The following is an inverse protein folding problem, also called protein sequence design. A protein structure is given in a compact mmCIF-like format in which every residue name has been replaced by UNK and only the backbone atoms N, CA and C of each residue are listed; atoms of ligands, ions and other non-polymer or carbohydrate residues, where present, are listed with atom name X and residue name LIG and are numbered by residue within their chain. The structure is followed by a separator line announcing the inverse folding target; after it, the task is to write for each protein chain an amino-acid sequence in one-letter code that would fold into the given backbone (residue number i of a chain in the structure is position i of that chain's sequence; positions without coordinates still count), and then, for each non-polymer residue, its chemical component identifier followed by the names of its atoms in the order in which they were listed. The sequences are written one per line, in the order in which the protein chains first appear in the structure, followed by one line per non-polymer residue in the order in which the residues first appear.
data_IF_599952563364
#
_entry.id   IF_599952563364
#
_cell.length_a   1.000
_cell.length_b   1.000
_cell.length_c   1.000
_cell.angle_alpha   90.00
_cell.angle_beta   90.00
_cell.angle_gamma   90.00
#
_symmetry.space_group_name_H-M   'P 1'
#
loop_
_entity.id
_entity.type
_entity.pdbx_description
1 polymer ?
#
# COMPACT_ATOMS: atom_id res chain seq x y z
N UNK A 1 4.84 -2.61 0.84
CA UNK A 1 4.47 -1.16 0.56
C UNK A 1 4.91 -0.68 -0.70
N UNK A 2 6.52 -0.32 -0.64
CA UNK A 2 7.40 0.20 -1.87
C UNK A 2 7.66 -1.44 -2.74
N UNK A 3 7.60 -2.63 -2.38
CA UNK A 3 7.15 -3.89 -3.18
C UNK A 3 6.64 -3.88 -4.46
N UNK A 4 5.00 -3.48 -4.00
CA UNK A 4 3.84 -3.28 -4.73
C UNK A 4 4.30 -2.00 -5.70
N UNK A 5 4.50 -0.58 -5.11
CA UNK A 5 5.18 0.38 -6.11
C UNK A 5 6.18 -0.06 -7.42
N UNK A 6 6.95 -0.97 -6.70
CA UNK A 6 8.02 -1.40 -7.74
C UNK A 6 7.57 -2.25 -8.10
N UNK A 7 6.75 -3.25 -8.60
CA UNK A 7 6.15 -4.24 -9.30
C UNK A 7 5.44 -3.88 -10.59
N UNK A 8 4.27 -3.02 -9.74
CA UNK A 8 3.48 -2.05 -10.88
C UNK A 8 3.32 -1.05 -11.59
N UNK A 9 5.23 -0.28 -11.49
CA UNK A 9 5.38 0.65 -11.86
C UNK A 9 4.17 1.77 -11.17
N UNK A 10 4.55 2.02 -10.31
CA UNK A 10 3.45 2.95 -9.59
C UNK A 10 4.13 4.04 -9.65
N UNK A 11 3.82 5.76 -10.13
CA UNK A 11 4.50 6.84 -9.84
C UNK A 11 4.52 7.54 -8.65
N UNK A 12 4.53 7.01 -7.17
CA UNK A 12 4.47 7.26 -6.04
C UNK A 12 6.08 7.08 -5.80
N UNK A 13 6.13 8.14 -5.09
CA UNK A 13 7.86 8.89 -3.70
C UNK A 13 7.72 7.60 -2.91
N UNK A 14 8.81 6.92 -3.20
CA UNK A 14 9.46 5.91 -1.87
C UNK A 14 9.02 6.48 -0.64
N UNK A 15 9.89 7.45 -0.57
CA UNK A 15 9.90 8.09 0.55
C UNK A 15 8.42 8.78 1.19
N UNK A 16 7.59 9.51 0.32
CA UNK A 16 6.13 9.40 0.89
C UNK A 16 5.69 8.20 1.58
N UNK A 17 5.81 7.36 0.38
CA UNK A 17 5.46 5.88 1.32
C UNK A 17 5.75 5.27 2.24
N UNK A 18 7.35 5.50 2.76
CA UNK A 18 7.96 5.62 4.12
C UNK A 18 7.13 5.99 5.10
N UNK A 19 6.82 7.29 5.22
CA UNK A 19 6.64 8.40 6.24
C UNK A 19 5.04 8.18 6.48
N UNK A 20 3.98 7.67 5.17
CA UNK A 20 2.43 7.13 5.33
C UNK A 20 2.71 6.03 6.23
N UNK A 21 3.22 4.94 5.49
CA UNK A 21 3.60 3.96 6.40
C UNK A 21 4.17 4.21 7.88
N UNK A 22 5.04 4.38 8.47
CA UNK A 22 5.56 4.87 9.72
C UNK A 22 4.22 5.56 10.47
N UNK A 23 3.89 6.69 9.94
CA UNK A 23 2.67 7.34 10.59
C UNK A 23 1.26 6.37 11.00
N UNK A 24 1.10 5.43 9.92
CA UNK A 24 0.02 4.21 9.89
C UNK A 24 0.68 3.51 11.48
N UNK A 25 1.91 3.15 11.14
CA UNK A 25 2.17 2.39 12.16
C UNK A 25 2.42 3.00 13.91
N UNK A 26 3.03 4.03 13.75
CA UNK A 26 2.73 4.44 15.02
C UNK A 26 1.54 5.15 15.47
N UNK A 27 0.84 4.90 14.65
CA UNK A 27 -0.77 4.48 15.45
C UNK A 27 -1.34 3.59 15.61
N UNK A 28 -0.19 2.13 15.70
CA UNK A 28 -0.93 0.88 15.60
C UNK A 28 -0.29 0.39 16.60
N UNK A 29 -1.35 -0.07 18.21
CA UNK A 29 -0.63 -0.73 19.09
C UNK A 29 0.37 -2.45 18.89
N UNK A 30 0.08 -2.75 17.70
CA UNK A 30 1.10 -3.76 17.01
C UNK A 30 0.29 -3.92 15.65
N UNK A 31 1.59 -4.21 14.88
CA UNK A 31 1.53 -4.59 13.34
C UNK A 31 1.51 -6.00 13.39
N UNK A 32 0.41 -6.74 12.55
CA UNK A 32 0.09 -7.77 12.11
C UNK A 32 -0.20 -7.55 10.22
N UNK A 33 1.11 -7.88 9.93
CA UNK A 33 0.86 -7.80 7.95
C UNK A 33 -0.20 -8.16 7.47
N UNK A 34 -1.24 -8.96 7.66
CA UNK A 34 -2.75 -8.81 7.28
C UNK A 34 -3.88 -7.60 7.06
N UNK A 35 -3.40 -7.44 8.09
CA UNK A 35 -4.40 -6.35 8.06
C UNK A 35 -3.55 -5.11 8.07
N UNK A 36 -2.42 -4.73 8.47
CA UNK A 36 -1.76 -3.32 8.42
C UNK A 36 -1.33 -3.37 6.50
N UNK A 37 -0.95 -4.28 5.75
CA UNK A 37 -1.32 -4.12 4.31
C UNK A 37 -2.23 -3.25 3.97
N UNK A 38 -3.21 -3.89 3.83
CA UNK A 38 -4.89 -3.19 3.75
C UNK A 38 -4.74 -1.64 4.33
N UNK A 39 -4.43 -1.89 5.42
CA UNK A 39 -4.69 -0.41 6.44
C UNK A 39 -3.82 0.72 5.49
N UNK A 40 -2.37 -0.04 5.41
CA UNK A 40 -1.77 1.28 4.74
C UNK A 40 -2.52 2.04 3.17
N UNK A 41 -2.95 1.01 2.69
CA UNK A 41 -3.14 1.38 1.39
C UNK A 41 -4.73 2.10 1.70
N UNK A 42 -5.78 2.02 2.66
CA UNK A 42 -6.69 2.47 2.93
C UNK A 42 -6.43 4.18 3.57
N UNK A 43 -5.50 4.34 4.74
CA UNK A 43 -5.25 5.21 4.64
C UNK A 43 -4.34 6.26 3.41
N UNK A 44 -2.86 5.76 2.69
CA UNK A 44 -3.02 6.05 1.35
C UNK A 44 -4.56 6.35 0.18
N UNK A 45 -5.76 6.25 0.76
CA UNK A 45 -6.49 5.84 -0.48
C UNK A 45 -7.65 7.02 0.13
N UNK A 46 -7.74 7.12 1.19
CA UNK A 46 -8.57 7.90 1.71
C UNK A 46 -8.14 9.63 2.03
N UNK A 47 -6.76 9.38 2.43
CA UNK A 47 -6.29 10.78 1.82
C UNK A 47 -5.66 11.16 0.75
N UNK A 48 -5.86 10.56 -0.54
CA UNK A 48 -5.94 10.65 -1.95
C UNK A 48 -4.75 11.67 -2.39
N UNK A 49 -3.84 10.46 -1.51
CA UNK A 49 -2.20 10.83 -2.18
C UNK A 49 -1.97 12.35 -1.78
N UNK A 50 -2.62 12.66 -0.89
CA UNK A 50 -2.43 14.56 -0.35
C UNK A 50 -0.71 14.47 0.35
N UNK A 51 -0.90 15.48 -0.23
CA UNK A 51 0.97 16.11 0.00
C UNK A 51 1.18 16.05 1.43
N UNK A 52 2.20 15.97 2.51
CA UNK A 52 2.38 15.20 3.91
C UNK A 52 3.32 16.63 4.12
N UNK A 53 3.10 16.96 5.57
CA UNK A 53 4.25 18.14 6.12
C UNK A 53 5.18 16.81 6.74
N UNK A 54 6.46 17.10 6.65
CA UNK A 54 7.93 16.05 7.58
C UNK A 54 7.74 16.36 8.56
N UNK A 55 7.14 14.88 9.18
CA UNK A 55 7.10 15.40 10.72
C UNK A 55 8.33 15.54 11.26
N UNK A 56 9.29 15.52 10.78
CA UNK A 56 10.92 16.43 11.12
C UNK A 56 11.16 17.73 11.32
N UNK A 57 10.18 18.15 9.99
CA UNK A 57 9.73 20.14 9.57
C UNK A 57 11.52 20.02 9.07
N UNK A 58 12.38 19.52 8.50
CA UNK A 58 13.64 19.37 7.70
C UNK A 58 13.47 19.74 6.58
N UNK A 59 12.58 18.96 5.64
CA UNK A 59 11.88 18.79 4.24
C UNK A 59 11.16 19.69 3.69
N UNK A 60 10.51 19.99 4.80
CA UNK A 60 9.46 20.35 4.28
C UNK A 60 8.41 20.01 3.88
N UNK A 61 6.94 20.35 2.73
CA UNK A 61 6.21 19.93 1.93
C UNK A 61 6.71 18.38 1.17
N UNK A 62 6.22 17.51 1.63
CA UNK A 62 6.51 16.17 0.66
C UNK A 62 5.02 15.66 -0.19
N UNK A 63 5.45 15.85 -1.71
CA UNK A 63 4.77 15.19 -2.74
C UNK A 63 4.55 14.14 -2.91
N UNK A 64 3.52 13.09 -3.10
CA UNK A 64 3.36 11.98 -3.56
C UNK A 64 3.72 11.59 -4.75
N UNK A 65 3.26 12.66 -6.05
CA UNK A 65 3.35 12.31 -6.87
C UNK A 65 4.20 13.64 -7.54
N UNK A 66 5.15 13.48 -9.47
CA UNK A 66 5.42 14.35 -9.63
C UNK A 66 4.99 15.49 -10.57
N UNK A 67 3.25 14.67 -10.67
CA UNK A 67 2.40 15.63 -11.22
C UNK A 67 0.99 14.95 -10.91
N UNK A 68 -0.06 16.17 -11.76
CA UNK A 68 -1.59 15.40 -11.53
C UNK A 68 -1.80 14.24 -12.39
N UNK A 69 -1.46 14.22 -13.29
CA UNK A 69 -1.30 13.01 -14.43
C UNK A 69 -1.04 11.59 -13.57
N UNK A 70 0.14 11.78 -12.92
CA UNK A 70 1.10 10.83 -12.39
C UNK A 70 0.42 10.41 -10.80
N UNK A 71 -0.51 11.26 -10.35
CA UNK A 71 -1.02 11.07 -9.14
C UNK A 71 -2.66 10.09 -9.76
N UNK A 72 -3.17 10.47 -10.88
CA UNK A 72 -4.78 9.88 -11.32
C UNK A 72 -3.98 8.47 -11.57
N UNK A 73 -3.29 7.97 -12.30
CA UNK A 73 -2.42 7.13 -12.42
C UNK A 73 -2.14 5.99 -11.20
N UNK A 74 -1.71 6.43 -10.46
CA UNK A 74 -1.33 6.18 -8.97
C UNK A 74 -2.51 6.05 -8.00
N UNK A 75 -3.26 6.58 -8.39
CA UNK A 75 -4.50 6.55 -7.91
C UNK A 75 -5.61 5.79 -7.82
N UNK A 76 -5.68 5.01 -9.74
CA UNK A 76 -6.18 3.67 -10.13
C UNK A 76 -5.17 2.79 -9.76
N UNK A 77 -4.34 2.76 -10.06
CA UNK A 77 -3.29 1.40 -9.28
C UNK A 77 -3.48 1.26 -8.17
N UNK A 78 -3.74 2.28 -6.64
CA UNK A 78 -3.81 2.65 -5.25
C UNK A 78 -5.63 1.50 -5.23
N UNK A 79 -6.42 2.20 -5.76
CA UNK A 79 -7.85 1.31 -5.31
C UNK A 79 -8.19 -0.16 -6.08
N UNK A 80 -6.81 -0.52 -7.08
CA UNK A 80 -7.03 -1.83 -7.15
C UNK A 80 -6.20 -2.65 -6.43
N UNK A 81 -4.74 -1.81 -5.72
CA UNK A 81 -4.19 -2.36 -4.82
C UNK A 81 -5.14 -2.55 -3.50
N UNK A 82 -5.98 -1.50 -2.93
CA UNK A 82 -6.81 -1.88 -1.44
C UNK A 82 -7.94 -2.48 -2.00
N UNK A 83 -8.55 -2.75 -2.75
CA UNK A 83 -9.42 -3.52 -3.62
C UNK A 83 -8.86 -5.53 -3.29
N UNK A 84 -7.59 -5.77 -3.89
CA UNK A 84 -6.56 -6.82 -3.78
C UNK A 84 -6.39 -7.20 -2.23
N UNK A 85 -5.67 -6.01 -1.71
CA UNK A 85 -5.21 -6.35 -0.23
C UNK A 85 -6.76 -6.60 0.28
N UNK A 86 -7.76 -6.20 0.48
CA UNK A 86 -9.12 -6.79 1.15
C UNK A 86 -9.79 -7.72 1.02
N UNK A 87 -9.40 -8.25 -0.79
CA UNK A 87 -9.78 -9.78 -0.84
C UNK A 87 -8.80 -10.98 -0.37
N UNK A 88 -7.80 -10.69 -0.41
CA UNK A 88 -6.55 -11.15 0.71
C UNK A 88 -7.18 -11.50 1.78
N UNK A 89 -7.40 -10.34 2.72
CA UNK A 89 -7.71 -10.35 4.05
C UNK A 89 -9.19 -10.98 4.24
N UNK A 90 -9.90 -10.60 3.54
CA UNK A 90 -11.40 -11.74 3.34
C UNK A 90 -11.03 -12.95 3.36
N UNK A 91 -10.26 -13.38 2.43
CA UNK A 91 -10.06 -14.84 2.38
C UNK A 91 -9.04 -15.86 3.39
N UNK A 92 -7.97 -14.89 3.92
CA UNK A 92 -7.47 -15.38 5.60
C UNK A 92 -8.23 -15.53 6.47
N UNK A 93 -9.35 -14.15 6.89
CA UNK A 93 -10.65 -14.71 7.56
C UNK A 93 -11.34 -16.27 7.56
N UNK A 94 -11.73 -15.93 6.18
CA UNK A 94 -12.23 -17.63 6.06
C UNK A 94 -11.74 -18.70 5.81
N UNK A 95 -10.45 -18.45 5.72
CA UNK A 95 -9.43 -19.41 6.40
C UNK A 95 -9.25 -20.70 5.18
N UNK A 96 -8.92 -19.93 3.84
CA UNK A 96 -9.03 -19.84 2.83
C UNK A 96 -7.39 -19.13 2.53
N UNK A 97 -6.38 -20.01 2.63
CA UNK A 97 -5.20 -19.74 2.82
C UNK A 97 -4.72 -19.50 1.44
N UNK A 98 -5.11 -20.75 0.30
CA UNK A 98 -4.82 -20.71 -0.98
C UNK A 98 -5.08 -19.07 -1.50
N UNK A 99 -6.33 -18.85 -1.27
CA UNK A 99 -7.03 -17.80 -2.17
C UNK A 99 -6.44 -16.52 -1.72
N UNK A 100 -6.16 -16.23 -0.21
CA UNK A 100 -5.24 -15.16 0.28
C UNK A 100 -4.38 -14.81 -0.77
N UNK A 101 -3.36 -16.34 -0.49
CA UNK A 101 -1.83 -16.06 -1.83
C UNK A 101 -1.96 -15.44 -3.41
N UNK A 102 -3.28 -16.16 -3.80
CA UNK A 102 -3.74 -15.99 -5.54
C UNK A 102 -3.70 -14.14 -4.88
N UNK A 103 -4.49 -13.69 -4.26
CA UNK A 103 -5.09 -11.99 -4.53
C UNK A 103 -3.71 -11.75 -3.68
N UNK A 104 -2.75 -11.92 -3.22
CA UNK A 104 -1.57 -11.42 -2.58
C UNK A 104 -0.70 -11.34 -4.31
N UNK A 105 -0.68 -12.50 -4.94
CA UNK A 105 0.14 -12.76 -6.25
C UNK A 105 -0.89 -11.60 -7.07
N UNK A 106 -1.25 -11.24 -7.29
CA UNK A 106 -2.31 -10.52 -8.12
C UNK A 106 -1.83 -9.07 -7.56
N UNK A 107 -1.59 -8.93 -6.14
CA UNK A 107 -1.21 -7.53 -5.79
C UNK A 107 0.24 -7.09 -5.95
N UNK A 108 1.20 -7.86 -6.10
CA UNK A 108 2.72 -8.14 -5.89
C UNK A 108 2.92 -8.66 -7.76
N UNK A 109 1.51 -8.41 -8.86
CA UNK A 109 2.75 -8.97 -10.25
C UNK A 109 3.00 -9.98 -9.75
N UNK A 110 2.48 -11.31 -9.23
CA UNK A 110 3.56 -12.73 -9.56
C UNK A 110 4.50 -12.87 -8.51
N UNK A 111 4.84 -11.62 -7.99
CA UNK A 111 6.25 -11.80 -7.10
C UNK A 111 6.09 -12.20 -5.48
N UNK A 112 5.03 -12.23 -5.34
CA UNK A 112 4.50 -12.82 -3.98
C UNK A 112 5.23 -14.35 -3.25
N UNK A 113 5.59 -14.71 -2.52
CA UNK A 113 5.75 -15.66 -2.41
C UNK A 113 4.59 -16.84 -2.88
N UNK A 114 5.28 -18.00 -2.98
CA UNK A 114 4.16 -19.48 -4.10
C UNK A 114 3.71 -20.03 -2.40
N UNK A 115 2.38 -20.45 -2.50
CA UNK A 115 1.72 -21.13 -1.39
C UNK A 115 2.59 -22.64 -1.04
N UNK A 116 2.57 -23.09 -2.47
CA UNK A 116 3.76 -24.77 -2.55
C UNK A 116 4.80 -24.93 -2.22
N UNK A 117 5.63 -23.66 -1.92
CA UNK A 117 7.33 -23.66 -1.96
C UNK A 117 7.51 -23.37 -0.31
#
# INVERSE_FOLDING_TARGET
IKAWKYYNDVPISSFYLELQTARYCDSESTIVHRFDIKGVFNVLLSNELASMQDPMKVSGLISACGSDVQKDSALSKLRTAYTRASKALTAEEAGKTKEAFDWYNLLYNDKFPNYYL
#
